data_IF_996904079843
#
_entry.id   IF_996904079843
#
_cell.length_a   1.000
_cell.length_b   1.000
_cell.length_c   1.000
_cell.angle_alpha   90.00
_cell.angle_beta   90.00
_cell.angle_gamma   90.00
#
_symmetry.space_group_name_H-M   'P 1'
#
loop_
_entity.id
_entity.type
_entity.pdbx_description
1 polymer ?
#
# COMPACT_ATOMS: atom_id res chain seq x y z
N UNK A 1 -18.69 15.09 18.84
CA UNK A 1 -17.99 14.62 17.54
C UNK A 1 -18.37 14.89 16.57
N UNK A 2 -18.32 15.78 15.80
CA UNK A 2 -18.92 16.19 14.65
C UNK A 2 -17.80 15.21 13.89
N UNK A 3 -18.36 14.25 13.04
CA UNK A 3 -17.68 13.35 11.85
C UNK A 3 -17.04 14.29 11.01
N UNK A 4 -15.51 13.83 11.01
CA UNK A 4 -14.66 14.61 10.20
C UNK A 4 -15.07 14.53 8.62
N UNK A 5 -15.81 15.29 7.84
CA UNK A 5 -16.47 15.42 6.81
C UNK A 5 -14.99 14.70 6.08
N UNK A 6 -15.26 13.53 5.07
CA UNK A 6 -14.11 13.29 3.98
C UNK A 6 -12.68 13.98 3.32
N UNK A 7 -12.08 13.14 4.53
CA UNK A 7 -10.52 12.55 4.18
C UNK A 7 -10.99 12.01 3.01
N UNK A 8 -10.38 12.38 1.91
CA UNK A 8 -9.87 11.69 0.65
C UNK A 8 -9.17 10.86 1.01
N UNK A 9 -8.33 9.82 0.58
CA UNK A 9 -6.88 9.04 0.89
C UNK A 9 -6.04 9.84 -0.24
N UNK A 10 -6.54 11.45 -0.66
CA UNK A 10 -5.43 11.99 -2.04
C UNK A 10 -4.15 12.36 -1.62
N UNK A 11 -3.83 11.55 -0.78
CA UNK A 11 -2.28 12.06 -0.85
C UNK A 11 -1.61 10.40 -1.00
N UNK A 12 -2.33 9.36 -1.61
CA UNK A 12 -1.87 8.23 -1.97
C UNK A 12 -1.66 8.51 -3.42
N UNK A 13 -2.80 9.17 -4.16
CA UNK A 13 -3.01 9.34 -5.65
C UNK A 13 -1.57 9.42 -6.66
N UNK A 14 -1.11 10.61 -6.15
CA UNK A 14 0.10 11.38 -6.92
C UNK A 14 1.33 10.25 -6.34
N UNK A 15 1.61 9.57 -5.48
CA UNK A 15 2.21 8.42 -5.55
C UNK A 15 1.86 7.23 -6.90
N UNK A 16 0.67 6.94 -6.89
CA UNK A 16 0.63 5.55 -7.60
C UNK A 16 0.44 5.98 -8.80
N UNK A 17 0.10 7.24 -9.27
CA UNK A 17 0.24 8.16 -10.82
C UNK A 17 1.71 7.76 -10.96
N UNK A 18 2.80 8.72 -9.67
CA UNK A 18 4.06 8.61 -10.37
C UNK A 18 4.79 6.97 -10.68
N UNK A 19 4.39 6.31 -9.36
CA UNK A 19 4.43 4.54 -10.01
C UNK A 19 4.27 4.08 -11.64
N UNK A 20 2.79 4.42 -11.21
CA UNK A 20 2.61 3.75 -12.94
C UNK A 20 2.97 4.61 -13.99
N UNK A 21 3.96 5.36 -14.33
CA UNK A 21 4.37 6.17 -15.25
C UNK A 21 6.03 5.94 -14.84
N UNK A 22 6.04 5.66 -14.36
CA UNK A 22 7.89 5.64 -14.34
C UNK A 22 8.02 3.74 -14.70
N UNK A 23 6.96 3.30 -13.99
CA UNK A 23 6.90 1.72 -14.59
C UNK A 23 6.83 1.49 -15.88
N UNK A 24 5.61 2.16 -16.36
CA UNK A 24 5.42 2.03 -18.03
C UNK A 24 6.64 2.94 -18.68
N UNK A 25 6.88 3.86 -18.50
CA UNK A 25 8.45 4.35 -19.32
C UNK A 25 9.30 3.48 -19.32
N UNK A 26 9.78 3.07 -18.08
CA UNK A 26 11.07 2.45 -17.70
C UNK A 26 10.92 0.54 -18.90
N UNK A 27 9.44 0.71 -18.75
CA UNK A 27 9.35 -0.88 -19.52
C UNK A 27 9.45 -1.00 -21.00
N UNK A 28 8.89 0.09 -21.23
CA UNK A 28 8.81 0.76 -23.19
C UNK A 28 10.48 1.38 -23.36
N UNK A 29 11.21 1.98 -22.43
CA UNK A 29 12.36 1.72 -22.73
C UNK A 29 12.95 1.42 -23.24
N UNK A 30 12.65 -0.03 -22.30
CA UNK A 30 13.70 -1.56 -22.58
C UNK A 30 13.07 -2.56 -24.01
N UNK A 31 11.91 -2.03 -24.12
CA UNK A 31 11.34 -2.94 -25.18
C UNK A 31 11.71 -2.34 -26.52
N UNK A 32 11.32 -1.06 -26.78
CA UNK A 32 11.79 -0.30 -27.69
C UNK A 32 12.81 0.20 -28.33
N UNK A 33 13.66 -0.19 -27.19
CA UNK A 33 15.05 0.16 -27.00
C UNK A 33 15.53 2.04 -27.35
N UNK A 34 14.45 2.81 -26.46
CA UNK A 34 14.99 4.29 -26.80
C UNK A 34 16.27 4.40 -26.07
N UNK A 35 16.64 5.49 -26.80
CA UNK A 35 18.37 5.97 -25.92
C UNK A 35 17.83 6.70 -24.85
N UNK A 36 16.84 6.62 -23.67
CA UNK A 36 17.17 7.68 -22.64
C UNK A 36 17.86 6.61 -21.44
N UNK A 37 18.12 7.72 -21.11
CA UNK A 37 18.73 7.15 -19.66
C UNK A 37 18.26 6.95 -18.82
N UNK A 38 18.46 5.80 -18.02
CA UNK A 38 17.61 5.62 -17.30
C UNK A 38 17.30 6.71 -16.03
N UNK A 39 18.10 7.42 -15.66
CA UNK A 39 17.32 9.23 -14.99
C UNK A 39 16.26 9.90 -15.12
N UNK A 40 16.58 9.57 -16.82
CA UNK A 40 15.34 10.16 -17.77
C UNK A 40 13.81 9.99 -17.17
N UNK A 41 13.72 8.34 -17.05
CA UNK A 41 12.87 7.55 -17.35
C UNK A 41 12.67 7.03 -15.79
N UNK A 42 12.93 8.11 -14.75
CA UNK A 42 12.98 8.05 -13.19
C UNK A 42 11.82 10.05 -13.00
N UNK A 43 11.97 10.20 -14.04
CA UNK A 43 11.24 11.83 -14.02
C UNK A 43 10.04 12.04 -13.12
N UNK A 44 9.29 10.90 -13.38
CA UNK A 44 8.03 10.98 -12.32
C UNK A 44 8.10 11.50 -10.82
N UNK A 45 9.22 10.29 -10.46
CA UNK A 45 9.28 9.54 -9.18
C UNK A 45 10.26 10.59 -8.57
N UNK A 46 11.03 11.33 -9.28
CA UNK A 46 11.99 12.73 -9.04
C UNK A 46 10.60 13.68 -8.26
N UNK A 47 9.72 13.94 -9.17
CA UNK A 47 8.74 14.74 -8.98
C UNK A 47 8.09 14.75 -7.58
N UNK A 48 8.04 13.26 -7.52
CA UNK A 48 7.12 13.02 -6.21
C UNK A 48 7.77 13.05 -5.03
N UNK A 49 9.22 12.52 -5.15
CA UNK A 49 10.11 12.95 -3.88
C UNK A 49 10.20 14.38 -3.34
N UNK A 50 10.54 15.31 -4.40
CA UNK A 50 10.50 16.81 -4.61
C UNK A 50 9.26 16.74 -4.04
N UNK A 51 8.23 16.88 -4.38
CA UNK A 51 7.01 17.16 -3.72
C UNK A 51 6.90 17.03 -2.37
N UNK A 52 6.84 15.65 -2.05
CA UNK A 52 6.89 15.25 -0.66
C UNK A 52 7.92 15.90 0.37
N UNK A 53 9.55 15.93 -0.02
CA UNK A 53 10.12 16.98 0.72
C UNK A 53 10.09 18.29 1.02
N UNK A 54 9.33 18.96 -0.10
CA UNK A 54 8.37 20.16 0.14
C UNK A 54 7.17 20.23 1.30
N UNK A 55 6.62 19.64 1.31
CA UNK A 55 5.50 19.20 2.41
C UNK A 55 5.70 19.01 3.50
N UNK A 56 6.71 17.98 3.44
CA UNK A 56 7.52 18.06 4.90
C UNK A 56 8.49 19.05 5.54
N UNK A 57 9.01 19.68 4.74
CA UNK A 57 9.60 21.10 5.02
C UNK A 57 8.27 22.07 5.61
N UNK A 58 7.27 22.23 4.73
CA UNK A 58 5.91 22.81 4.68
C UNK A 58 5.85 22.84 6.60
N UNK A 59 5.65 21.52 6.98
CA UNK A 59 5.21 20.99 8.42
C UNK A 59 6.07 20.89 9.43
N UNK A 60 7.30 20.99 9.15
CA UNK A 60 8.01 21.58 10.03
C UNK A 60 8.20 22.56 10.45
N UNK A 61 8.41 23.87 8.92
CA UNK A 61 8.06 24.99 9.95
C UNK A 61 6.93 25.35 10.05
N UNK A 62 6.00 24.64 10.18
CA UNK A 62 4.51 25.48 11.07
C UNK A 62 5.07 24.22 11.87
N UNK A 63 5.18 23.65 12.69
CA UNK A 63 5.42 23.01 13.98
C UNK A 63 6.16 23.91 14.77
N UNK A 64 7.49 24.40 14.30
CA UNK A 64 8.07 25.39 14.77
C UNK A 64 7.62 26.96 15.42
N UNK A 65 7.05 27.38 14.26
CA UNK A 65 6.11 28.54 14.37
C UNK A 65 4.94 28.44 15.48
N UNK A 66 4.33 27.17 15.78
CA UNK A 66 3.05 27.51 16.62
C UNK A 66 3.55 26.56 17.64
N UNK A 67 4.56 26.02 18.05
CA UNK A 67 5.00 25.14 19.60
C UNK A 67 4.42 25.79 21.04
N UNK A 68 4.31 27.05 20.66
CA UNK A 68 4.07 28.24 21.69
C UNK A 68 2.35 27.54 22.25
N UNK A 69 1.97 26.36 21.62
CA UNK A 69 0.22 27.08 21.94
C UNK A 69 -0.16 25.39 22.20
N UNK A 70 0.53 24.41 21.55
CA UNK A 70 -0.25 22.84 21.24
C UNK A 70 0.19 21.37 22.27
N UNK A 71 -0.82 21.04 22.60
CA UNK A 71 -1.16 19.95 23.38
C UNK A 71 -0.88 18.48 22.88
N UNK A 72 -0.21 17.84 23.99
CA UNK A 72 0.40 16.25 23.44
C UNK A 72 0.49 15.53 22.75
N UNK A 73 -0.97 15.57 22.24
CA UNK A 73 -1.88 14.97 20.93
C UNK A 73 -0.73 15.08 19.27
N UNK A 74 -0.33 16.52 19.31
CA UNK A 74 0.32 16.89 18.27
C UNK A 74 1.71 16.51 18.07
N UNK A 75 2.40 15.91 19.31
CA UNK A 75 3.87 15.80 19.16
C UNK A 75 4.00 14.33 18.75
N UNK A 76 3.00 13.62 19.15
CA UNK A 76 3.15 12.00 18.22
C UNK A 76 2.53 12.05 17.17
N UNK A 77 2.17 12.68 16.12
CA UNK A 77 2.19 13.29 15.03
C UNK A 77 3.12 13.61 14.65
N UNK A 78 3.98 14.43 14.97
CA UNK A 78 4.69 15.19 14.62
C UNK A 78 5.91 14.28 13.81
N UNK A 79 6.31 13.33 15.20
CA UNK A 79 7.43 12.15 15.34
C UNK A 79 7.27 11.29 14.15
N UNK A 80 5.81 11.00 14.01
CA UNK A 80 4.94 9.54 13.06
C UNK A 80 5.63 10.47 11.39
N UNK A 81 5.28 11.58 11.48
CA UNK A 81 5.59 12.21 9.83
C UNK A 81 7.03 12.44 9.75
N UNK A 82 7.72 12.70 10.83
CA UNK A 82 9.48 12.56 10.43
C UNK A 82 9.77 11.58 10.07
N UNK A 83 9.60 10.35 11.00
CA UNK A 83 9.67 9.13 10.30
C UNK A 83 9.10 8.36 9.20
N UNK A 84 8.54 8.89 8.46
CA UNK A 84 8.00 8.62 7.55
C UNK A 84 8.60 9.59 6.51
N UNK A 85 8.97 10.47 7.11
CA UNK A 85 9.71 11.54 5.63
C UNK A 85 11.34 10.79 5.51
N UNK A 86 11.69 10.62 6.20
CA UNK A 86 13.06 9.86 6.71
C UNK A 86 13.16 8.54 5.94
N UNK A 87 12.16 7.56 6.17
CA UNK A 87 11.56 6.71 4.97
C UNK A 87 11.83 6.91 3.89
N UNK A 88 11.22 8.19 3.43
CA UNK A 88 11.24 8.74 1.68
C UNK A 88 12.19 9.19 1.56
N UNK A 89 13.38 9.47 2.21
CA UNK A 89 14.63 9.87 1.77
C UNK A 89 15.47 8.71 1.92
N UNK A 90 15.22 7.37 2.40
CA UNK A 90 16.10 6.19 2.24
C UNK A 90 15.87 5.65 0.92
N UNK A 91 14.06 5.81 0.45
CA UNK A 91 13.65 4.82 -0.37
C UNK A 91 14.38 6.14 -1.97
N UNK A 92 14.52 7.38 -1.65
CA UNK A 92 15.01 8.22 -2.65
C UNK A 92 16.39 7.81 -2.88
N UNK A 93 16.78 7.61 -1.95
CA UNK A 93 18.74 6.83 -2.49
C UNK A 93 18.95 6.18 -2.65
N UNK A 94 17.56 5.06 -2.73
CA UNK A 94 17.40 3.33 -3.24
C UNK A 94 17.67 4.17 -4.68
N UNK A 95 17.04 4.81 -4.76
CA UNK A 95 16.05 4.35 -6.36
C UNK A 95 17.49 5.76 -7.34
N UNK A 96 18.34 6.57 -6.52
CA UNK A 96 19.19 6.81 -7.22
C UNK A 96 20.70 5.99 -7.15
N UNK A 97 20.51 4.81 -5.99
CA UNK A 97 22.16 3.87 -6.24
C UNK A 97 21.26 3.03 -7.17
N UNK A 98 19.95 2.68 -7.56
CA UNK A 98 19.97 2.07 -8.68
C UNK A 98 20.04 2.63 -10.07
N UNK A 99 20.09 3.86 -10.07
CA UNK A 99 20.27 4.60 -11.24
C UNK A 99 21.44 4.67 -11.74
N UNK A 100 22.62 4.64 -10.73
CA UNK A 100 23.88 4.54 -10.76
C UNK A 100 24.20 3.42 -11.42
N UNK A 101 23.78 1.89 -10.51
CA UNK A 101 23.87 0.50 -11.27
C UNK A 101 23.50 0.61 -12.32
N UNK A 102 22.47 0.37 -12.82
CA UNK A 102 22.02 0.17 -14.05
C UNK A 102 23.17 1.18 -15.28
N UNK A 103 23.42 2.40 -14.66
CA UNK A 103 24.34 3.25 -16.11
C UNK A 103 25.68 2.51 -15.85
N UNK A 104 26.71 2.44 -15.03
CA UNK A 104 27.91 2.34 -14.28
C UNK A 104 27.88 1.32 -14.09
N UNK A 105 27.32 0.01 -13.73
CA UNK A 105 27.38 -1.74 -13.35
C UNK A 105 28.15 -1.76 -11.98
N UNK A 106 29.02 -0.65 -12.05
CA UNK A 106 30.24 -0.92 -10.90
C UNK A 106 30.16 -1.08 -9.51
N UNK A 107 28.40 -1.10 -9.16
CA UNK A 107 27.93 -1.48 -7.75
C UNK A 107 27.48 -2.70 -7.83
N UNK A 108 27.59 -3.24 -6.69
CA UNK A 108 26.50 -4.46 -6.70
C UNK A 108 25.01 -4.11 -5.93
N UNK A 109 24.34 -5.25 -6.65
CA UNK A 109 22.92 -4.86 -5.84
C UNK A 109 22.65 -4.78 -4.92
N UNK A 110 23.27 -5.66 -4.16
CA UNK A 110 22.70 -6.09 -2.70
C UNK A 110 23.38 -4.44 -2.03
N UNK A 111 24.53 -3.85 -2.75
CA UNK A 111 24.94 -2.08 -1.86
C UNK A 111 23.44 -1.35 -2.28
N UNK A 112 23.48 -1.56 -3.68
CA UNK A 112 22.23 -0.30 -4.22
C UNK A 112 20.86 -0.84 -3.30
N UNK A 113 20.56 -1.83 -2.63
CA UNK A 113 19.12 -2.20 -1.75
C UNK A 113 19.78 -1.89 -0.31
N UNK A 114 20.68 -1.40 0.26
CA UNK A 114 20.97 -1.00 1.82
C UNK A 114 20.01 0.24 2.12
N UNK A 115 19.50 1.09 1.48
CA UNK A 115 18.54 1.66 1.82
C UNK A 115 17.47 1.52 2.10
N UNK A 116 17.46 0.24 0.73
CA UNK A 116 15.41 -0.08 1.40
C UNK A 116 15.86 -1.40 2.38
N UNK A 117 16.35 -1.78 3.13
CA UNK A 117 16.55 -2.41 3.95
C UNK A 117 16.36 -1.85 5.35
N UNK A 118 17.28 -0.30 5.38
CA UNK A 118 17.24 0.11 6.64
C UNK A 118 15.70 0.97 6.23
N UNK A 119 15.28 1.37 5.45
CA UNK A 119 13.77 1.65 5.05
C UNK A 119 12.49 0.77 5.99
N UNK A 120 13.00 -0.64 5.73
CA UNK A 120 12.21 -1.54 5.91
C UNK A 120 12.54 -1.68 7.77
N UNK A 121 13.37 -1.79 8.18
CA UNK A 121 13.90 -1.91 9.42
C UNK A 121 12.78 -0.15 10.16
N UNK A 122 13.32 0.63 9.81
CA UNK A 122 12.82 1.97 10.47
C UNK A 122 11.34 1.48 10.20
N UNK A 123 10.52 1.39 9.27
CA UNK A 123 8.90 1.18 9.52
C UNK A 123 8.61 0.12 10.24
N UNK A 124 9.35 -1.24 10.48
CA UNK A 124 9.20 -2.20 11.51
C UNK A 124 8.91 -1.53 12.82
N UNK A 125 10.00 -0.84 12.94
CA UNK A 125 10.12 -0.40 14.28
C UNK A 125 9.17 0.58 14.60
N UNK A 126 8.80 1.84 14.24
CA UNK A 126 7.87 2.73 13.87
C UNK A 126 6.25 2.01 14.34
N UNK A 127 6.29 0.95 13.56
CA UNK A 127 5.09 0.14 13.34
C UNK A 127 4.65 -0.67 14.62
N UNK A 128 5.68 -1.07 15.37
CA UNK A 128 5.47 -1.48 16.70
C UNK A 128 5.54 -0.41 18.00
N UNK A 129 6.43 1.12 17.71
CA UNK A 129 6.45 1.41 18.38
C UNK A 129 5.06 2.44 18.88
N UNK A 130 4.13 2.80 17.48
CA UNK A 130 2.39 3.45 17.22
C UNK A 130 1.86 2.36 17.19
N UNK A 131 1.66 1.35 17.42
CA UNK A 131 0.68 -0.05 16.89
C UNK A 131 -0.81 0.83 17.22
N UNK A 132 -0.22 1.14 18.61
CA UNK A 132 -1.99 1.66 19.57
C UNK A 132 -2.55 3.12 18.90
N UNK A 133 -1.51 3.61 18.01
CA UNK A 133 -2.19 5.24 17.96
C UNK A 133 -2.29 5.31 16.10
N UNK A 134 -1.64 4.60 15.40
CA UNK A 134 -1.74 4.58 13.84
C UNK A 134 -1.92 3.45 13.28
N UNK A 135 -2.85 2.96 12.17
CA UNK A 135 -2.96 2.57 11.05
C UNK A 135 -1.97 2.10 10.69
N UNK A 136 -1.94 0.48 10.09
CA UNK A 136 -1.24 0.23 8.75
C UNK A 136 -0.95 1.33 7.65
N UNK A 137 0.08 1.43 6.94
CA UNK A 137 0.17 1.73 5.81
C UNK A 137 0.91 1.38 5.02
N UNK A 138 0.81 1.44 3.59
CA UNK A 138 1.36 0.97 2.44
C UNK A 138 2.88 0.53 2.60
N UNK A 139 3.24 1.63 3.77
CA UNK A 139 4.80 1.38 3.76
C UNK A 139 5.26 0.67 4.62
N UNK A 140 3.89 0.12 5.91
CA UNK A 140 4.41 -1.16 6.78
C UNK A 140 4.69 -2.36 6.02
N UNK A 141 3.70 -2.41 5.40
CA UNK A 141 3.63 -3.66 3.99
C UNK A 141 4.45 -3.98 3.50
N UNK A 142 5.50 -2.67 3.02
CA UNK A 142 6.63 -2.54 2.03
C UNK A 142 7.71 -3.42 3.28
N UNK A 143 7.40 -2.49 4.26
CA UNK A 143 8.61 -2.86 5.51
C UNK A 143 8.51 -4.68 5.88
N UNK A 144 7.51 -5.55 5.84
CA UNK A 144 7.34 -7.02 6.09
C UNK A 144 7.99 -7.47 4.76
N UNK A 145 7.93 -7.02 4.17
CA UNK A 145 9.13 -7.61 2.67
C UNK A 145 10.55 -7.53 2.57
N UNK A 146 11.18 -7.70 3.91
CA UNK A 146 12.20 -6.50 3.81
C UNK A 146 12.95 -8.72 3.40
N UNK A 147 12.95 -9.52 3.62
CA UNK A 147 13.30 -10.81 2.84
C UNK A 147 13.62 -11.41 1.64
N UNK A 148 11.99 -10.81 1.03
CA UNK A 148 12.02 -10.54 -0.35
C UNK A 148 12.91 -9.33 -1.58
N UNK A 149 13.43 -8.53 -0.67
CA UNK A 149 13.86 -7.70 -0.86
C UNK A 149 15.23 -8.03 -1.23
N UNK A 150 15.97 -8.76 0.18
CA UNK A 150 17.23 -9.42 0.47
C UNK A 150 17.27 -10.48 -0.64
N UNK A 151 16.25 -11.19 -0.93
CA UNK A 151 16.46 -12.23 -2.06
C UNK A 151 16.39 -12.10 -3.35
N UNK A 152 16.08 -11.03 -3.79
CA UNK A 152 15.84 -9.99 -5.22
C UNK A 152 17.20 -9.51 -5.35
N UNK A 153 17.66 -8.94 -4.66
CA UNK A 153 18.96 -8.43 -4.38
C UNK A 153 20.25 -9.47 -4.13
N UNK A 154 20.28 -10.91 -3.70
CA UNK A 154 21.20 -11.40 -4.34
C UNK A 154 21.10 -12.44 -5.24
N UNK A 155 19.87 -12.92 -5.65
CA UNK A 155 19.58 -13.47 -7.28
C UNK A 155 20.16 -12.58 -7.95
N UNK A 156 19.57 -11.32 -8.26
CA UNK A 156 20.18 -10.33 -9.03
C UNK A 156 21.94 -10.35 -9.42
N UNK A 157 22.25 -10.84 -8.26
CA UNK A 157 23.67 -10.43 -8.24
C UNK A 157 24.35 -11.35 -8.75
N UNK A 158 23.56 -13.00 -8.46
CA UNK A 158 23.80 -14.11 -9.60
C UNK A 158 24.39 -14.76 -8.41
N UNK A 159 24.28 -14.47 -7.36
CA UNK A 159 25.25 -14.92 -5.88
C UNK A 159 24.18 -16.46 -5.46
N UNK A 160 23.17 -16.49 -5.92
CA UNK A 160 21.83 -17.90 -5.56
C UNK A 160 21.29 -17.96 -6.97
N UNK A 161 21.40 -19.17 -7.01
CA UNK A 161 20.79 -19.58 -8.13
C UNK A 161 19.37 -20.37 -8.45
N UNK A 162 18.60 -20.30 -7.57
CA UNK A 162 17.51 -20.16 -7.10
C UNK A 162 16.38 -19.56 -7.90
N UNK A 163 14.96 -20.17 -8.36
CA UNK A 163 14.21 -19.95 -9.32
C UNK A 163 13.61 -18.26 -8.47
N UNK A 164 12.96 -17.57 -9.44
CA UNK A 164 12.52 -15.88 -9.46
C UNK A 164 11.07 -16.76 -8.55
N UNK A 165 10.08 -17.69 -8.97
CA UNK A 165 9.37 -18.31 -8.54
C UNK A 165 9.48 -18.43 -6.34
N UNK A 166 10.73 -18.79 -6.30
CA UNK A 166 10.75 -19.08 -4.89
C UNK A 166 11.30 -18.05 -4.52
N UNK A 167 12.07 -17.10 -4.77
CA UNK A 167 12.28 -15.62 -4.51
C UNK A 167 11.12 -14.89 -3.87
N UNK A 168 10.38 -14.90 -4.73
CA UNK A 168 9.04 -14.47 -4.30
C UNK A 168 7.90 -15.06 -3.26
N UNK A 169 8.33 -16.16 -2.83
CA UNK A 169 7.64 -16.36 -1.48
C UNK A 169 6.87 -15.38 -0.42
N UNK A 170 7.31 -14.94 -0.31
CA UNK A 170 7.28 -13.88 0.74
C UNK A 170 5.97 -12.98 0.70
N UNK A 171 6.09 -12.78 -1.14
CA UNK A 171 4.89 -11.99 -1.90
C UNK A 171 3.83 -12.86 -1.72
N UNK A 172 4.02 -14.02 -2.38
CA UNK A 172 3.14 -15.12 -2.83
C UNK A 172 1.93 -15.10 -1.38
N UNK A 173 2.99 -15.12 -0.28
CA UNK A 173 2.08 -15.31 1.08
C UNK A 173 0.89 -13.93 1.25
N UNK A 174 1.70 -12.95 1.38
CA UNK A 174 0.86 -12.02 1.07
C UNK A 174 -0.53 -11.57 0.16
N UNK A 175 -0.53 -12.02 -1.07
CA UNK A 175 -1.26 -12.32 -1.95
C UNK A 175 -2.31 -13.56 -1.66
N UNK A 176 -1.74 -14.26 -0.81
CA UNK A 176 -2.68 -15.68 -0.61
C UNK A 176 -3.82 -14.72 1.10
N UNK A 177 -2.68 -14.20 1.98
CA UNK A 177 -3.72 -13.39 2.99
C UNK A 177 -4.56 -12.69 2.35
N UNK A 178 -4.22 -11.68 1.38
CA UNK A 178 -4.94 -10.72 0.47
C UNK A 178 -6.37 -11.31 0.08
N UNK A 179 -6.02 -12.51 -0.49
CA UNK A 179 -6.98 -13.32 -1.05
C UNK A 179 -8.01 -13.89 -0.03
N UNK A 180 -8.02 -13.89 0.82
CA UNK A 180 -8.76 -14.34 2.15
C UNK A 180 -9.42 -13.49 2.90
N UNK A 181 -8.62 -12.03 2.65
CA UNK A 181 -9.59 -10.78 3.15
C UNK A 181 -10.39 -10.93 1.48
N UNK A 182 -10.30 -10.90 1.02
CA UNK A 182 -10.88 -10.28 -0.38
C UNK A 182 -12.36 -11.51 -0.69
N UNK A 183 -12.17 -12.46 -0.14
CA UNK A 183 -13.27 -13.91 -0.21
C UNK A 183 -14.45 -13.27 0.96
N UNK A 184 -13.44 -12.79 2.19
CA UNK A 184 -14.67 -12.48 2.86
C UNK A 184 -15.40 -11.44 3.03
N UNK A 185 -14.64 -10.28 2.08
CA UNK A 185 -15.59 -9.00 1.87
C UNK A 185 -16.53 -9.39 0.33
N UNK A 186 -16.26 -10.32 0.14
CA UNK A 186 -16.88 -10.59 -0.91
C UNK A 186 -18.24 -11.77 -0.30
N UNK A 187 -18.01 -12.66 0.64
CA UNK A 187 -19.13 -13.01 1.44
C UNK A 187 -20.00 -11.88 2.05
N UNK A 188 -19.77 -11.22 2.96
CA UNK A 188 -20.50 -10.09 2.84
C UNK A 188 -21.59 -9.23 1.79
N UNK A 189 -20.83 -8.97 1.23
CA UNK A 189 -21.14 -7.91 -0.12
C UNK A 189 -22.65 -8.96 -0.59
N UNK A 190 -22.50 -10.14 -0.45
CA UNK A 190 -23.45 -11.37 -1.21
C UNK A 190 -24.49 -11.60 -0.03
N UNK A 191 -24.09 -11.85 1.40
CA UNK A 191 -25.28 -11.25 2.17
C UNK A 191 -26.17 -10.11 2.50
N UNK A 192 -25.38 -8.51 2.17
CA UNK A 192 -25.65 -7.80 1.57
C UNK A 192 -27.28 -7.55 0.82
N UNK A 193 -26.94 -8.20 -0.46
CA UNK A 193 -27.75 -8.03 -1.59
C UNK A 193 -29.02 -8.94 -1.06
N UNK A 194 -29.13 -9.72 -0.23
CA UNK A 194 -29.84 -10.76 0.09
C UNK A 194 -30.78 -9.27 1.36
N UNK A 195 -30.28 -9.02 1.88
CA UNK A 195 -31.02 -7.56 3.03
C UNK A 195 -31.18 -6.69 2.22
N UNK A 196 -32.88 -6.67 2.74
CA UNK A 196 -33.81 -5.45 1.79
C UNK A 196 -33.55 -4.23 2.12
N UNK A 197 -32.36 -3.77 3.04
CA UNK A 197 -32.21 -2.28 3.03
C UNK A 197 -31.59 -1.34 2.55
N UNK A 198 -31.75 -0.80 1.64
CA UNK A 198 -30.77 0.27 0.85
C UNK A 198 -30.05 1.01 1.79
N UNK A 199 -29.27 1.00 2.59
CA UNK A 199 -28.45 1.55 2.91
C UNK A 199 -27.21 2.25 1.95
N UNK A 200 -26.71 3.66 1.93
CA UNK A 200 -25.55 4.10 1.44
C UNK A 200 -24.28 3.56 1.69
N UNK A 201 -23.67 2.91 2.92
CA UNK A 201 -22.83 2.38 3.34
C UNK A 201 -22.69 0.59 2.48
N UNK A 202 -23.79 -0.04 2.26
CA UNK A 202 -23.53 -1.39 1.55
C UNK A 202 -23.51 -1.09 0.38
N UNK A 203 -23.79 -0.07 -0.27
CA UNK A 203 -23.52 0.12 -1.88
C UNK A 203 -22.07 0.66 -2.13
N UNK A 204 -21.08 1.36 -1.21
CA UNK A 204 -20.20 1.41 -0.88
C UNK A 204 -19.32 0.22 -0.53
N UNK A 205 -19.55 -0.11 0.62
CA UNK A 205 -19.03 -1.92 0.46
C UNK A 205 -18.83 -2.35 -0.71
N UNK A 206 -19.73 -2.85 -1.59
CA UNK A 206 -19.92 -3.45 -2.72
C UNK A 206 -18.96 -2.36 -3.58
N UNK A 207 -19.31 -1.61 -4.34
CA UNK A 207 -17.72 -0.79 -4.69
C UNK A 207 -16.72 -1.07 -4.57
N UNK A 208 -16.30 -0.94 -2.95
CA UNK A 208 -15.12 -0.85 -2.71
C UNK A 208 -14.37 -3.06 -3.14
N UNK A 209 -15.08 -3.54 -2.70
CA UNK A 209 -14.90 -4.77 -2.54
C UNK A 209 -14.64 -5.17 -4.09
N UNK A 210 -15.65 -5.07 -4.85
CA UNK A 210 -15.23 -5.47 -6.41
C UNK A 210 -13.99 -4.73 -7.52
N UNK A 211 -13.74 -3.28 -6.64
CA UNK A 211 -12.73 -2.73 -7.05
C UNK A 211 -11.11 -3.48 -6.87
N UNK A 212 -11.35 -3.59 -5.28
CA UNK A 212 -10.39 -4.37 -4.77
C UNK A 212 -10.09 -5.76 -5.48
N UNK A 213 -11.42 -6.92 -5.49
CA UNK A 213 -11.18 -7.57 -6.14
C UNK A 213 -10.01 -8.06 -7.47
N UNK A 214 -10.84 -6.62 -8.43
CA UNK A 214 -10.32 -6.67 -9.57
C UNK A 214 -8.85 -6.23 -9.66
N UNK A 215 -8.21 -5.75 -9.09
CA UNK A 215 -7.29 -5.10 -8.31
C UNK A 215 -5.99 -5.96 -8.21
N UNK A 216 -6.23 -7.25 -6.47
CA UNK A 216 -5.75 -8.17 -6.72
C UNK A 216 -5.99 -9.07 -7.59
N UNK A 217 -6.56 -9.21 -8.38
CA UNK A 217 -6.70 -10.44 -9.67
C UNK A 217 -5.72 -9.82 -10.76
N UNK A 218 -5.44 -8.66 -11.20
CA UNK A 218 -4.57 -7.83 -11.91
C UNK A 218 -3.02 -7.86 -11.47
N UNK A 219 -2.97 -7.91 -9.79
CA UNK A 219 -1.34 -7.82 -9.32
C UNK A 219 -1.17 -9.23 -9.33
N UNK A 220 -2.09 -10.17 -9.38
CA UNK A 220 -1.93 -11.94 -9.10
C UNK A 220 -1.38 -12.08 -10.63
N UNK A 221 -2.35 -11.53 -11.84
CA UNK A 221 -1.48 -11.98 -12.80
C UNK A 221 -0.24 -11.08 -13.67
N UNK A 222 0.01 -10.21 -13.28
CA UNK A 222 1.27 -9.26 -13.16
C UNK A 222 2.21 -10.18 -12.73
N UNK A 223 2.06 -11.03 -11.18
CA UNK A 223 3.03 -11.50 -10.33
C UNK A 223 3.77 -13.35 -11.49
N UNK A 224 2.48 -13.56 -12.19
CA UNK A 224 2.71 -14.45 -12.65
C UNK A 224 3.56 -14.23 -14.07
N UNK A 225 2.86 -13.33 -14.51
CA UNK A 225 4.01 -12.95 -16.45
C UNK A 225 5.26 -12.69 -15.69
N UNK A 226 5.59 -11.91 -14.36
CA UNK A 226 6.83 -11.38 -13.92
C UNK A 226 7.65 -12.76 -13.96
N UNK A 227 7.12 -13.53 -13.00
CA UNK A 227 8.11 -15.06 -12.41
C UNK A 227 8.33 -15.53 -14.03
N UNK A 228 7.31 -15.76 -14.68
CA UNK A 228 7.40 -16.87 -16.40
C UNK A 228 8.65 -15.68 -17.35
N UNK A 229 8.79 -14.46 -17.11
CA UNK A 229 9.14 -13.35 -17.88
C UNK A 229 10.96 -13.56 -17.24
N UNK A 230 10.88 -13.48 -16.19
CA UNK A 230 12.37 -13.69 -15.49
C UNK A 230 13.08 -15.11 -15.40
N UNK A 231 12.09 -15.73 -15.71
CA UNK A 231 13.00 -17.42 -15.76
C UNK A 231 13.03 -17.89 -16.72
N UNK A 232 13.01 -16.44 -18.02
CA UNK A 232 13.10 -16.67 -19.45
C UNK A 232 11.90 -17.97 -20.17
N UNK A 233 11.22 -18.51 -19.45
CA UNK A 233 10.37 -19.41 -19.85
C UNK A 233 9.62 -18.70 -21.02
N UNK A 234 9.26 -17.69 -21.19
CA UNK A 234 8.30 -16.96 -22.58
C UNK A 234 9.51 -15.53 -22.85
N UNK A 235 9.10 -15.35 -23.91
CA UNK A 235 10.03 -14.11 -24.34
C UNK A 235 8.64 -13.37 -24.84
N UNK A 236 8.77 -12.23 -23.66
CA UNK A 236 7.42 -11.77 -23.50
C UNK A 236 8.19 -10.01 -23.74
N UNK A 237 7.62 -8.99 -24.30
CA UNK A 237 8.12 -7.96 -23.79
C UNK A 237 8.01 -7.06 -22.61
N UNK A 238 8.15 -6.50 -21.65
CA UNK A 238 8.35 -6.10 -20.54
C UNK A 238 7.15 -5.04 -20.26
N UNK A 239 6.65 -4.79 -21.58
CA UNK A 239 5.30 -3.80 -22.01
C UNK A 239 4.43 -4.48 -21.76
N UNK A 240 4.27 -5.50 -22.27
CA UNK A 240 2.95 -6.61 -21.63
C UNK A 240 2.72 -7.35 -20.56
N UNK A 241 4.46 -7.60 -20.17
CA UNK A 241 4.19 -7.64 -18.47
C UNK A 241 3.90 -6.70 -17.84
N UNK A 242 3.91 -5.47 -17.77
CA UNK A 242 3.44 -4.36 -16.49
C UNK A 242 2.30 -4.02 -17.21
N UNK A 243 1.43 -4.53 -18.00
CA UNK A 243 -0.14 -4.19 -18.73
C UNK A 243 -1.04 -4.63 -17.03
N UNK A 244 -0.84 -5.70 -16.73
CA UNK A 244 -1.73 -6.23 -15.78
C UNK A 244 -1.62 -5.12 -14.30
N UNK A 245 -0.32 -5.01 -14.00
CA UNK A 245 0.38 -3.80 -12.85
C UNK A 245 -0.45 -2.13 -13.38
N UNK A 246 -0.28 -1.82 -14.41
CA UNK A 246 -1.18 -0.61 -14.64
C UNK A 246 -2.44 -1.10 -14.90
N UNK A 247 -3.32 -2.03 -14.78
CA UNK A 247 -4.37 -2.20 -14.68
C UNK A 247 -5.12 -2.56 -13.66
N UNK A 248 -4.13 -3.10 -12.37
CA UNK A 248 -3.77 -3.08 -11.02
C UNK A 248 -3.89 -1.74 -10.45
N UNK A 249 -2.94 -0.64 -10.67
CA UNK A 249 -2.77 0.83 -10.02
C UNK A 249 -4.28 1.53 -10.68
N UNK A 250 -4.32 1.54 -12.10
CA UNK A 250 -5.90 2.42 -12.37
C UNK A 250 -6.89 1.97 -11.54
N UNK A 251 -6.96 0.79 -10.92
CA UNK A 251 -8.43 0.34 -10.39
C UNK A 251 -8.37 0.72 -9.11
N UNK A 252 -6.77 0.64 -8.41
CA UNK A 252 -6.91 1.78 -7.07
C UNK A 252 -7.00 2.78 -7.04
N UNK A 253 -6.55 3.25 -7.77
CA UNK A 253 -6.90 4.88 -7.72
C UNK A 253 -8.03 5.51 -8.04
N UNK A 254 -8.70 4.09 -9.26
CA UNK A 254 -10.57 5.05 -9.32
C UNK A 254 -11.36 4.29 -7.92
N UNK A 255 -10.67 3.13 -7.21
CA UNK A 255 -11.14 2.94 -5.83
C UNK A 255 -11.29 4.60 -4.62
N UNK A 256 -9.76 4.84 -4.69
CA UNK A 256 -9.43 5.75 -3.74
C UNK A 256 -10.37 7.16 -3.91
N UNK A 257 -10.49 7.50 -5.53
CA UNK A 257 -11.11 8.27 -6.00
C UNK A 257 -13.20 7.90 -5.79
N UNK A 258 -13.57 6.64 -5.85
CA UNK A 258 -14.90 6.27 -5.66
C UNK A 258 -15.63 6.14 -4.34
N UNK A 259 -14.59 5.99 -3.55
CA UNK A 259 -14.90 5.08 -2.19
C UNK A 259 -14.23 6.51 -0.86
N UNK A 260 -14.93 7.36 -0.22
CA UNK A 260 -14.36 8.02 1.02
C UNK A 260 -13.81 6.86 1.77
N UNK A 261 -12.41 7.06 2.61
CA UNK A 261 -11.31 6.34 3.05
C UNK A 261 -12.46 5.27 3.91
N UNK A 262 -11.58 3.69 4.18
CA UNK A 262 -11.79 2.96 4.56
C UNK A 262 -11.84 3.03 6.21
N UNK A 263 -11.67 3.85 6.96
CA UNK A 263 -11.75 3.96 8.51
C UNK A 263 -13.40 3.97 8.46
N UNK A 264 -13.95 4.54 7.71
CA UNK A 264 -15.88 4.38 7.82
C UNK A 264 -15.95 2.71 7.84
N UNK A 265 -15.12 2.11 7.15
CA UNK A 265 -15.22 0.48 7.14
C UNK A 265 -15.62 -0.55 8.43
N UNK A 266 -14.13 -0.26 9.30
CA UNK A 266 -14.13 -0.71 10.53
C UNK A 266 -15.00 0.00 11.46
N UNK A 267 -15.04 1.42 11.45
CA UNK A 267 -15.76 1.80 12.10
C UNK A 267 -17.26 1.23 12.24
N UNK A 268 -17.96 0.71 11.08
CA UNK A 268 -19.25 0.55 10.48
C UNK A 268 -18.93 -0.98 10.99
N UNK A 269 -18.67 -1.83 10.76
CA UNK A 269 -18.53 -3.06 11.37
C UNK A 269 -18.05 -3.22 12.64
N UNK A 270 -17.51 -2.23 13.32
CA UNK A 270 -17.62 -2.58 15.37
C UNK A 270 -19.08 -1.38 15.73
N UNK A 271 -19.62 -0.68 14.98
CA UNK A 271 -20.47 0.06 15.43
C UNK A 271 -22.27 -1.26 15.10
N UNK A 272 -22.27 -1.74 13.68
CA UNK A 272 -22.74 -3.06 13.39
C UNK A 272 -22.85 -3.88 14.22
N UNK A 273 -21.21 -4.62 14.66
CA UNK A 273 -21.13 -5.53 16.33
C UNK A 273 -21.92 -5.10 17.09
N UNK A 274 -21.87 -3.35 17.81
CA UNK A 274 -22.08 -3.08 18.90
C UNK A 274 -23.59 -2.84 18.90
N UNK A 275 -24.31 -2.68 17.37
CA UNK A 275 -25.95 -2.33 17.19
C UNK A 275 -26.57 -3.87 18.05
N UNK A 276 -26.02 -4.80 17.61
CA UNK A 276 -26.22 -6.04 17.47
C UNK A 276 -26.36 -6.45 18.96
N UNK A 277 -25.13 -6.26 19.66
CA UNK A 277 -24.84 -6.63 21.08
C UNK A 277 -25.98 -6.28 22.14
N UNK A 278 -26.56 -4.94 21.85
CA UNK A 278 -27.14 -3.78 22.44
C UNK A 278 -28.67 -4.85 21.85
N UNK A 279 -29.28 -4.93 20.91
CA UNK A 279 -30.78 -5.40 20.49
C UNK A 279 -30.86 -6.40 21.48
N UNK A 280 -29.52 -7.44 21.72
CA UNK A 280 -30.02 -8.98 21.94
C UNK A 280 -29.44 -8.76 23.07
N UNK A 281 -29.02 -7.91 24.02
CA UNK A 281 -29.33 -7.47 25.68
C UNK A 281 -30.54 -6.82 25.89
N UNK A 282 -31.29 -6.88 25.36
CA UNK A 282 -32.49 -5.83 25.34
C UNK A 282 -33.26 -6.60 25.10
N UNK A 283 -33.54 -7.83 24.00
CA UNK A 283 -34.30 -9.06 24.11
C UNK A 283 -34.20 -9.58 25.16
N UNK A 284 -32.65 -9.98 26.14
CA UNK A 284 -32.64 -10.97 27.05
C UNK A 284 -33.37 -10.32 28.49
N UNK A 285 -33.26 -9.17 28.45
CA UNK A 285 -34.12 -8.26 29.59
C UNK A 285 -35.87 -8.03 29.72
N UNK A 286 -36.55 -8.02 28.25
CA UNK A 286 -37.64 -8.64 28.20
C UNK A 286 -38.30 -9.81 28.35
N UNK A 287 -37.49 -10.81 29.00
CA UNK A 287 -37.90 -12.09 28.64
C UNK A 287 -37.99 -12.75 30.33
N UNK A 288 -37.85 -11.37 31.47
CA UNK A 288 -38.24 -12.05 32.80
C UNK A 288 -39.50 -11.33 33.08
N UNK A 289 -40.47 -12.29 32.98
CA UNK A 289 -41.55 -11.97 33.87
C UNK A 289 -41.88 -12.09 35.38
N UNK A 290 -42.37 -10.81 35.88
CA UNK A 290 -42.44 -10.79 37.10
C UNK A 290 -43.34 -11.64 38.12
N UNK A 291 -42.62 -12.63 38.63
CA UNK A 291 -43.63 -13.58 39.27
C UNK A 291 -43.73 -13.36 40.80
N UNK A 292 -44.72 -12.28 41.40
CA UNK A 292 -45.45 -12.53 42.55
C UNK A 292 -44.60 -12.65 43.69
N UNK A 293 -44.81 -11.90 44.82
CA UNK A 293 -44.94 -11.58 45.84
C UNK A 293 -45.52 -10.33 46.05
#
# INVERSE_FOLDING_TARGET
>A
MEPNKGQWNLSRIPLLICISTTSTLSCLNKDLKLRYDTWTSMIPMWLWFAYDMISTLHECITFIIRESSVVSNSRSNYWAKSILAFGHLLALCFCILMCVKIEQGNLMYIHAFIPLFLFCIVHFVSFYAFRNVRQPQIDDLVAVNIITFLLISLRLDGNILISWTVVFIPLWIIIILLFVILLYGCILVIDSLFTKNADPSVTLLRQSTVGYTISLLCFLIFMILLTQALENHMVIPMSYVNLPLLACLITIIMVDFLVPSPESYFSLANCNAKAVVTENTEASNSQTPGAVV
#
